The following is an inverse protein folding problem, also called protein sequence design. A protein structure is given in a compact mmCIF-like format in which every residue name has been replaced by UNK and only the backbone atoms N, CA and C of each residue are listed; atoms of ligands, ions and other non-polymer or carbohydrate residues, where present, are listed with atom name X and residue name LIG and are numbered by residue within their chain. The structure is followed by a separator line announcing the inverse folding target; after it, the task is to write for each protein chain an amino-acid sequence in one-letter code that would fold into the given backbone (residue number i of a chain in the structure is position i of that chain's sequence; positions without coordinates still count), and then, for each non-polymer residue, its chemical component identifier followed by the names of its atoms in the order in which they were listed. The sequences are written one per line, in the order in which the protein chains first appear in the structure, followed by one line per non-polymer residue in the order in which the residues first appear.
data_IF_837619861534
#
_entry.id   IF_837619861534
#
_cell.length_a   1.000
_cell.length_b   1.000
_cell.length_c   1.000
_cell.angle_alpha   90.00
_cell.angle_beta   90.00
_cell.angle_gamma   90.00
#
_symmetry.space_group_name_H-M   'P 1'
#
loop_
_entity.id
_entity.type
_entity.pdbx_description
1 polymer ?
#
# COMPACT_ATOMS: atom_id res chain seq x y z
N UNK A 1 -0.64 -5.62 1.22
CA UNK A 1 -1.44 -6.67 1.69
C UNK A 1 -2.67 -5.81 2.02
N UNK A 2 -3.90 -6.63 1.55
CA UNK A 2 -5.31 -5.72 1.61
C UNK A 2 -5.73 -7.05 2.52
N UNK A 3 -7.14 -6.80 3.44
CA UNK A 3 -7.66 -8.10 3.93
C UNK A 3 -8.71 -8.17 3.19
N UNK A 4 -9.63 -8.92 3.22
CA UNK A 4 -10.73 -9.63 2.37
C UNK A 4 -11.72 -8.64 3.44
N UNK A 5 -11.57 -8.62 4.84
CA UNK A 5 -12.60 -7.64 5.86
C UNK A 5 -12.11 -6.51 6.52
N UNK A 6 -12.36 -5.75 6.31
CA UNK A 6 -12.24 -4.37 7.61
C UNK A 6 -12.05 -4.33 8.78
N UNK A 7 -12.57 -5.80 9.43
CA UNK A 7 -12.42 -6.13 10.80
C UNK A 7 -11.51 -6.94 11.49
N UNK A 8 -11.01 -7.76 10.55
CA UNK A 8 -10.30 -8.73 11.21
C UNK A 8 -8.24 -8.75 11.15
N UNK A 9 -7.83 -7.61 10.68
CA UNK A 9 -6.69 -7.46 10.61
C UNK A 9 -5.51 -6.56 10.62
N UNK A 10 -5.96 -5.25 10.17
CA UNK A 10 -5.12 -4.05 10.99
C UNK A 10 -5.64 -2.97 12.02
N UNK A 11 -5.80 -3.27 13.44
CA UNK A 11 -6.50 -2.13 13.81
C UNK A 11 -5.29 -2.50 15.39
N UNK A 12 -6.00 -1.91 16.30
CA UNK A 12 -5.30 -1.32 18.04
C UNK A 12 -5.58 -2.32 18.80
N UNK A 13 -6.18 -3.47 18.96
CA UNK A 13 -6.79 -4.65 19.90
C UNK A 13 -5.71 -5.44 20.16
N UNK A 14 -4.81 -5.34 19.86
CA UNK A 14 -3.56 -6.05 20.51
C UNK A 14 -2.50 -5.14 21.12
N UNK A 15 -2.53 -3.46 21.51
CA UNK A 15 -2.09 -2.95 22.14
C UNK A 15 -1.96 -2.86 23.43
N UNK A 16 -0.89 -2.62 24.41
CA UNK A 16 -1.31 -2.70 25.88
C UNK A 16 -2.50 -1.71 26.08
N UNK A 17 -2.96 -2.27 27.37
CA UNK A 17 -3.79 -0.64 28.12
C UNK A 17 -2.99 0.23 28.25
N UNK A 18 -4.22 1.38 28.08
CA UNK A 18 -3.91 2.85 28.40
C UNK A 18 -2.83 3.51 27.38
N UNK A 19 -2.55 2.54 25.87
CA UNK A 19 -1.97 2.54 24.89
C UNK A 19 -2.98 2.93 23.45
N UNK A 20 -2.79 4.35 22.78
CA UNK A 20 -3.69 3.97 21.64
C UNK A 20 -3.26 5.09 20.68
N UNK A 21 -3.74 5.11 19.38
CA UNK A 21 -2.97 5.32 17.99
C UNK A 21 -3.86 6.53 17.64
N UNK A 22 -3.97 7.70 17.50
CA UNK A 22 -4.61 8.71 16.88
C UNK A 22 -4.52 8.70 15.32
N UNK A 23 -5.55 8.93 14.85
CA UNK A 23 -5.66 8.54 13.37
C UNK A 23 -6.91 9.66 12.50
N UNK A 24 -6.37 10.55 11.61
CA UNK A 24 -7.42 11.77 11.01
C UNK A 24 -7.60 11.19 9.64
N UNK A 25 -8.74 11.36 9.09
CA UNK A 25 -9.48 11.06 8.11
C UNK A 25 -10.09 12.44 7.19
N UNK A 26 -9.99 12.08 5.69
CA UNK A 26 -10.65 13.25 5.32
C UNK A 26 -9.91 14.65 4.39
N UNK A 27 -8.73 14.58 5.10
CA UNK A 27 -8.01 15.99 4.93
C UNK A 27 -7.49 15.52 3.83
N UNK A 28 -6.09 16.41 3.92
CA UNK A 28 -5.56 17.89 3.89
C UNK A 28 -7.15 19.13 4.33
N UNK A 29 -7.47 19.65 5.10
CA UNK A 29 -8.00 20.65 5.14
C UNK A 29 -7.44 22.03 5.68
N UNK A 30 -8.08 22.77 6.06
CA UNK A 30 -7.83 24.04 7.02
C UNK A 30 -7.41 24.13 8.07
N UNK A 31 -7.56 23.26 8.45
CA UNK A 31 -7.43 22.78 10.14
C UNK A 31 -6.06 21.65 10.64
N UNK A 32 -5.72 20.70 9.44
CA UNK A 32 -5.06 19.60 9.81
C UNK A 32 -3.48 20.01 10.13
N UNK A 33 -3.11 20.87 9.74
CA UNK A 33 -1.84 21.97 9.70
C UNK A 33 -1.76 21.95 11.39
N UNK A 34 -2.79 22.97 11.81
CA UNK A 34 -2.67 23.61 13.11
C UNK A 34 -2.88 21.72 14.23
N UNK A 35 -3.45 20.91 13.51
CA UNK A 35 -3.79 20.20 14.49
C UNK A 35 -2.40 19.33 14.32
N UNK A 36 -1.82 18.90 13.50
CA UNK A 36 -0.02 18.38 13.45
C UNK A 36 0.79 19.04 14.16
N UNK A 37 0.57 20.30 14.36
CA UNK A 37 1.26 21.20 15.15
C UNK A 37 1.49 21.25 16.45
N UNK A 38 -0.07 20.92 17.01
CA UNK A 38 -0.41 20.63 18.30
C UNK A 38 -0.13 19.35 18.79
N UNK A 39 -0.04 18.49 18.09
CA UNK A 39 0.30 16.96 18.86
C UNK A 39 1.34 16.75 18.54
N UNK A 40 2.10 17.34 17.54
CA UNK A 40 4.04 17.32 17.92
C UNK A 40 4.47 18.39 19.10
N UNK A 41 4.18 19.30 18.91
CA UNK A 41 4.22 20.08 20.14
C UNK A 41 3.44 19.56 21.80
N UNK A 42 2.71 18.66 21.73
CA UNK A 42 2.70 17.43 22.75
C UNK A 42 3.13 16.14 23.13
N UNK A 43 4.49 16.20 21.50
CA UNK A 43 5.19 15.16 21.42
C UNK A 43 4.72 13.73 21.17
N UNK A 44 3.05 13.70 20.48
CA UNK A 44 2.52 12.74 20.10
C UNK A 44 2.78 12.90 18.07
N UNK A 45 2.78 11.52 17.81
CA UNK A 45 3.03 11.14 16.62
C UNK A 45 1.25 10.89 16.14
N UNK A 46 1.11 11.06 14.87
CA UNK A 46 -0.57 10.70 14.03
C UNK A 46 0.20 10.29 13.16
N UNK A 47 -1.26 9.56 12.33
CA UNK A 47 -1.82 9.39 11.12
C UNK A 47 -2.61 9.69 10.21
N UNK A 48 -2.54 10.25 9.16
CA UNK A 48 -3.40 11.38 8.60
C UNK A 48 -3.77 10.69 7.42
N UNK A 49 -4.82 10.29 7.10
CA UNK A 49 -5.36 9.41 5.88
C UNK A 49 -6.12 10.38 5.04
N UNK A 50 -5.31 11.02 4.13
CA UNK A 50 -5.38 12.01 3.31
C UNK A 50 -6.23 11.94 1.76
N UNK A 51 -7.41 12.38 1.74
CA UNK A 51 -7.69 12.08 0.39
C UNK A 51 -7.18 13.07 -0.73
N UNK A 52 -7.03 12.34 -1.98
CA UNK A 52 -6.24 12.68 -2.70
C UNK A 52 -6.45 13.67 -3.62
N UNK A 53 -7.62 13.56 -4.02
CA UNK A 53 -7.98 15.68 -4.38
C UNK A 53 -7.54 16.37 -3.78
N UNK A 54 -7.37 16.73 -2.35
CA UNK A 54 -7.53 17.80 -1.41
C UNK A 54 -6.05 17.86 -1.19
N UNK A 55 -5.54 16.45 -1.31
CA UNK A 55 -3.90 16.13 -0.87
C UNK A 55 -2.58 16.72 -2.02
N UNK A 56 -3.56 17.06 -3.25
CA UNK A 56 -2.74 17.37 -4.25
C UNK A 56 -2.75 18.89 -4.15
N UNK A 57 -3.94 19.93 -4.03
CA UNK A 57 -3.86 21.26 -3.95
C UNK A 57 -3.23 21.28 -2.28
N UNK A 58 -2.77 20.97 -1.42
CA UNK A 58 -2.24 20.97 -0.56
C UNK A 58 -0.87 20.23 -0.18
N UNK A 59 0.24 20.68 -0.97
CA UNK A 59 1.92 20.15 -0.85
C UNK A 59 2.12 20.84 0.10
N UNK A 60 1.75 21.64 0.69
CA UNK A 60 2.55 22.43 1.62
C UNK A 60 2.26 22.01 2.95
N UNK A 61 1.14 21.40 3.23
CA UNK A 61 0.38 20.55 4.47
C UNK A 61 1.48 19.19 4.80
N UNK A 62 1.10 18.64 3.49
CA UNK A 62 1.85 17.28 3.37
C UNK A 62 3.54 17.52 3.70
N UNK A 63 4.28 17.73 3.20
CA UNK A 63 5.25 18.68 3.44
C UNK A 63 5.32 18.82 5.12
N UNK A 64 4.60 19.78 5.65
CA UNK A 64 4.87 19.96 7.54
C UNK A 64 4.50 18.43 8.34
N UNK A 65 3.49 18.02 7.37
CA UNK A 65 3.17 16.57 8.17
C UNK A 65 4.32 15.15 8.45
N UNK A 66 5.34 15.68 7.27
CA UNK A 66 6.58 14.70 7.01
C UNK A 66 7.53 15.64 7.99
N UNK A 67 8.01 16.67 8.15
CA UNK A 67 8.73 17.15 8.64
C UNK A 67 8.47 17.48 10.52
N UNK A 68 6.95 16.76 10.81
CA UNK A 68 6.84 16.50 12.14
C UNK A 68 6.59 15.08 12.75
N UNK A 69 7.07 13.95 11.64
CA UNK A 69 7.07 13.09 11.67
C UNK A 69 6.13 12.28 11.99
N UNK A 70 4.62 12.77 11.29
CA UNK A 70 3.29 12.31 11.36
C UNK A 70 3.31 11.23 9.90
N UNK A 71 2.56 10.15 10.11
CA UNK A 71 2.53 9.12 9.12
C UNK A 71 1.21 9.57 7.80
N UNK A 72 1.56 9.59 7.10
CA UNK A 72 0.70 10.11 5.23
C UNK A 72 0.27 8.70 4.96
N UNK A 73 -1.36 8.47 4.97
CA UNK A 73 -2.00 7.36 4.49
C UNK A 73 -2.50 7.90 3.59
N UNK A 74 -3.15 6.63 2.57
CA UNK A 74 -3.92 7.03 1.06
C UNK A 74 -5.50 6.75 1.76
N UNK A 75 -6.27 7.26 1.54
CA UNK A 75 -7.82 7.46 2.47
C UNK A 75 -8.46 7.58 0.67
N UNK A 76 -8.31 7.18 -0.64
CA UNK A 76 -8.86 7.13 -2.43
C UNK A 76 -8.23 8.86 -2.65
N UNK A 77 -8.78 9.07 -4.09
CA UNK A 77 -8.74 9.88 -4.46
C UNK A 77 -9.50 11.08 -4.43
N UNK A 78 -10.80 10.18 -4.63
CA UNK A 78 -11.88 11.20 -4.41
C UNK A 78 -13.39 10.98 -3.23
N UNK A 79 -12.76 9.95 -2.53
CA UNK A 79 -13.70 9.40 -1.21
C UNK A 79 -14.76 8.50 -1.66
N UNK A 80 -15.03 7.66 -2.38
CA UNK A 80 -16.07 6.72 -2.75
C UNK A 80 -16.21 5.94 -1.73
N UNK A 81 -18.03 5.42 -1.57
CA UNK A 81 -18.20 4.28 -1.15
C UNK A 81 -17.83 3.01 -1.94
N UNK A 82 -16.34 2.24 -1.43
CA UNK A 82 -16.08 1.26 -2.32
C UNK A 82 -16.72 0.19 -2.72
N UNK A 83 -17.56 -0.40 -2.24
CA UNK A 83 -18.15 -1.96 -2.21
C UNK A 83 -19.46 -1.11 -3.17
N UNK A 84 -20.26 0.22 -3.42
CA UNK A 84 -20.49 0.45 -4.22
C UNK A 84 -19.95 1.05 -5.47
N UNK A 85 -18.91 1.96 -5.35
CA UNK A 85 -18.11 2.00 -6.40
C UNK A 85 -17.33 1.02 -7.38
N UNK A 86 -17.01 0.03 -6.69
CA UNK A 86 -16.70 -1.15 -7.64
C UNK A 86 -17.68 -2.03 -8.04
N UNK A 87 -18.83 -2.10 -7.30
CA UNK A 87 -20.45 -2.65 -7.82
C UNK A 87 -20.51 -2.29 -9.10
N UNK A 88 -19.86 -0.54 -9.23
CA UNK A 88 -20.72 0.09 -10.54
C UNK A 88 -19.44 0.02 -11.65
N UNK A 89 -18.72 -0.91 -11.82
CA UNK A 89 -17.50 -1.02 -12.48
C UNK A 89 -16.58 -0.18 -12.21
N UNK A 90 -16.44 0.73 -11.17
CA UNK A 90 -15.85 1.63 -10.82
C UNK A 90 -13.94 1.36 -10.41
N UNK A 91 -13.13 1.58 -10.82
CA UNK A 91 -11.99 1.40 -11.20
C UNK A 91 -10.99 1.61 -9.85
N UNK A 92 -11.11 0.88 -8.91
CA UNK A 92 -10.35 1.34 -7.09
C UNK A 92 -8.74 1.55 -7.26
N UNK A 93 -8.01 0.69 -8.08
CA UNK A 93 -6.92 0.71 -8.42
C UNK A 93 -6.42 1.96 -8.52
N UNK A 94 -7.28 2.65 -9.54
CA UNK A 94 -7.00 4.07 -10.11
C UNK A 94 -7.36 5.36 -8.88
N UNK A 95 -8.27 5.05 -7.78
CA UNK A 95 -8.46 5.97 -7.00
C UNK A 95 -7.58 5.87 -6.13
N UNK A 96 -6.74 4.36 -5.46
CA UNK A 96 -5.63 4.21 -4.80
C UNK A 96 -4.01 5.01 -5.48
N UNK A 97 -3.86 4.45 -6.65
CA UNK A 97 -2.82 4.95 -7.44
C UNK A 97 -2.37 6.12 -7.66
N UNK A 98 -3.70 7.14 -7.92
CA UNK A 98 -3.76 8.66 -8.09
C UNK A 98 -3.26 9.43 -6.90
N UNK A 99 -3.98 8.51 -5.30
CA UNK A 99 -3.17 9.37 -3.87
C UNK A 99 -2.00 8.72 -3.91
N UNK A 100 -1.36 8.14 -4.18
CA UNK A 100 -0.51 7.60 -3.94
C UNK A 100 0.66 8.21 -4.88
N UNK A 101 0.70 8.89 -5.97
CA UNK A 101 1.26 9.67 -7.14
C UNK A 101 1.64 11.14 -6.33
N UNK A 102 0.39 11.55 -5.47
CA UNK A 102 0.03 13.00 -4.50
C UNK A 102 1.14 12.40 -3.32
N UNK A 103 0.83 11.54 -2.37
CA UNK A 103 1.61 11.71 -1.55
C UNK A 103 2.71 11.05 -1.41
N UNK A 104 3.55 10.29 -2.44
CA UNK A 104 4.61 9.86 -1.98
C UNK A 104 6.07 10.35 -2.22
N UNK A 105 6.19 11.87 -2.50
CA UNK A 105 6.86 12.19 -2.20
C UNK A 105 7.38 12.74 0.08
N UNK A 106 6.38 12.73 0.24
CA UNK A 106 6.28 13.03 1.88
C UNK A 106 6.07 11.74 2.39
N UNK A 107 5.64 10.63 1.90
CA UNK A 107 5.66 9.42 2.81
C UNK A 107 7.06 9.06 3.05
N UNK A 108 7.28 8.92 4.37
CA UNK A 108 8.97 8.22 4.96
C UNK A 108 8.75 6.87 5.50
N UNK A 109 8.12 5.94 4.38
CA UNK A 109 7.84 4.66 4.92
C UNK A 109 7.92 4.24 3.37
N UNK A 110 8.72 2.59 3.44
CA UNK A 110 8.30 1.77 2.06
C UNK A 110 7.01 1.51 2.02
N UNK A 111 6.24 1.25 2.86
CA UNK A 111 4.80 1.15 3.02
C UNK A 111 3.88 2.45 3.19
N UNK A 112 2.88 1.98 2.04
CA UNK A 112 1.37 3.06 2.44
C UNK A 112 0.59 2.65 3.09
N UNK A 113 0.32 3.10 3.96
CA UNK A 113 -1.26 2.61 5.34
C UNK A 113 -2.23 3.07 4.48
N UNK A 114 -3.40 2.12 4.26
CA UNK A 114 -4.41 2.88 3.37
C UNK A 114 -5.66 2.79 4.44
N UNK A 115 -6.68 3.92 4.21
CA UNK A 115 -8.06 3.31 4.92
C UNK A 115 -9.24 3.51 4.08
N UNK A 116 -10.19 2.89 4.02
CA UNK A 116 -11.42 2.27 3.48
C UNK A 116 -12.47 4.31 3.46
N UNK A 117 -12.42 4.92 3.03
CA UNK A 117 -13.66 5.69 3.17
C UNK A 117 -14.72 4.89 3.83
N UNK A 118 -15.78 5.73 5.09
CA UNK A 118 -16.35 5.37 5.54
C UNK A 118 -16.43 4.22 6.87
N UNK A 119 -15.45 3.48 6.22
CA UNK A 119 -14.79 2.40 6.69
C UNK A 119 -15.65 0.88 5.87
N UNK A 120 -16.00 1.37 5.02
CA UNK A 120 -16.62 0.94 3.92
C UNK A 120 -15.67 0.20 2.86
N UNK A 121 -15.66 -1.27 3.23
CA UNK A 121 -14.70 -2.44 2.39
C UNK A 121 -15.59 -3.58 1.57
N UNK A 122 -14.89 -4.01 0.96
CA UNK A 122 -15.24 -5.31 0.11
C UNK A 122 -14.39 -6.48 -0.20
N UNK A 123 -14.74 -7.57 -0.46
CA UNK A 123 -13.60 -8.91 -0.88
C UNK A 123 -12.99 -8.40 -1.80
N UNK A 124 -13.75 -8.11 -2.94
CA UNK A 124 -14.07 -7.72 -4.65
C UNK A 124 -12.71 -7.08 -4.52
N UNK A 125 -12.58 -5.24 -3.96
CA UNK A 125 -11.78 -4.73 -4.18
C UNK A 125 -10.69 -4.90 -2.98
N UNK A 126 -10.31 -5.68 -2.41
CA UNK A 126 -9.17 -6.34 -1.50
C UNK A 126 -8.67 -6.90 -2.50
N UNK A 127 -9.31 -8.19 -3.65
CA UNK A 127 -9.11 -8.68 -4.63
C UNK A 127 -8.05 -7.79 -5.92
N UNK A 128 -9.15 -7.16 -6.19
CA UNK A 128 -8.51 -6.29 -6.77
C UNK A 128 -7.25 -5.29 -6.68
N UNK A 129 -6.99 -4.77 -5.71
CA UNK A 129 -5.95 -4.14 -5.18
C UNK A 129 -4.47 -5.04 -4.71
N UNK A 130 -4.64 -6.42 -4.45
CA UNK A 130 -3.57 -7.99 -3.83
C UNK A 130 -3.25 -7.85 -5.82
N UNK A 131 -3.92 -7.82 -6.26
CA UNK A 131 -3.54 -8.65 -7.82
C UNK A 131 -2.75 -7.13 -8.41
N UNK A 132 -2.89 -5.95 -8.17
CA UNK A 132 -2.00 -4.74 -8.59
C UNK A 132 -0.93 -4.89 -7.82
N UNK A 133 0.08 -5.00 -8.88
CA UNK A 133 1.49 -4.71 -8.53
C UNK A 133 1.98 -3.19 -7.90
N UNK A 134 0.54 -2.26 -8.36
CA UNK A 134 0.95 -0.80 -7.87
C UNK A 134 0.59 -0.36 -6.94
N UNK A 135 0.06 -1.13 -5.98
CA UNK A 135 -0.20 -1.17 -4.43
C UNK A 135 0.49 -2.29 -3.77
N UNK A 136 1.30 -3.11 -4.20
CA UNK A 136 1.91 -4.28 -3.77
C UNK A 136 2.82 -3.79 -1.83
N UNK A 137 3.12 -2.22 -2.11
CA UNK A 137 3.71 -1.78 -0.85
C UNK A 137 2.47 -1.48 0.26
N UNK A 138 1.44 -1.71 -0.28
CA UNK A 138 0.02 -1.41 0.76
C UNK A 138 -0.60 -1.91 1.70
N UNK A 139 -0.80 -1.75 3.15
CA UNK A 139 -1.04 -2.28 4.20
C UNK A 139 -2.70 -1.88 4.56
N UNK A 140 -3.50 -2.91 4.46
CA UNK A 140 -4.85 -1.99 4.85
C UNK A 140 -6.16 -3.13 4.86
N UNK A 141 -7.12 -2.81 4.18
CA UNK A 141 -7.81 -1.40 5.20
C UNK A 141 -7.39 -1.23 6.79
N UNK A 142 -6.52 0.22 7.22
CA UNK A 142 -6.48 0.41 8.48
C UNK A 142 -7.92 0.59 8.97
N UNK A 143 -8.45 -0.58 9.98
CA UNK A 143 -9.78 -0.42 11.33
C UNK A 143 -9.38 0.59 12.18
N UNK A 144 -9.86 0.45 13.05
CA UNK A 144 -10.19 1.08 14.31
C UNK A 144 -10.89 0.59 15.36
N UNK A 145 -10.75 1.09 16.93
CA UNK A 145 -11.60 0.23 18.12
C UNK A 145 -12.22 1.21 18.31
N UNK A 146 -12.17 3.13 18.02
CA UNK A 146 -12.84 4.10 18.91
C UNK A 146 -12.90 5.11 17.44
N UNK A 147 -14.51 5.06 17.27
CA UNK A 147 -15.27 5.30 15.84
C UNK A 147 -14.70 6.91 15.93
N UNK A 148 -15.14 7.88 15.05
CA UNK A 148 -14.51 8.95 14.81
C UNK A 148 -16.24 9.68 14.80
N UNK A 149 -16.64 10.48 16.15
CA UNK A 149 -17.87 10.63 16.44
C UNK A 149 -17.71 11.91 16.14
N UNK A 150 -16.66 12.66 15.80
CA UNK A 150 -16.59 14.64 15.88
C UNK A 150 -17.51 14.82 14.95
N UNK A 151 -17.31 14.34 13.49
CA UNK A 151 -18.58 14.63 12.24
C UNK A 151 -19.76 14.98 12.56
N UNK A 152 -20.29 14.05 13.50
CA UNK A 152 -21.77 14.04 13.69
C UNK A 152 -21.98 15.43 14.75
N UNK A 153 -21.18 15.59 15.80
CA UNK A 153 -20.91 16.74 17.18
C UNK A 153 -21.12 17.88 15.93
N UNK A 154 -19.78 18.11 15.02
CA UNK A 154 -20.12 19.48 14.32
C UNK A 154 -21.07 19.24 12.90
N UNK A 155 -21.59 18.07 12.89
CA UNK A 155 -23.02 18.43 11.94
C UNK A 155 -23.96 19.01 12.68
N UNK A 156 -24.10 18.53 13.82
CA UNK A 156 -25.64 19.01 14.57
C UNK A 156 -24.99 20.46 15.84
N UNK A 157 -24.02 21.11 15.41
CA UNK A 157 -23.54 21.94 16.08
C UNK A 157 -23.53 22.08 17.58
N UNK A 158 -22.86 20.82 18.05
CA UNK A 158 -23.10 20.49 19.28
C UNK A 158 -22.15 21.18 20.20
N UNK A 159 -21.88 20.99 21.77
CA UNK A 159 -20.32 21.36 22.33
C UNK A 159 -19.62 20.79 21.82
N UNK A 160 -18.41 21.18 22.15
CA UNK A 160 -16.95 20.49 21.88
C UNK A 160 -16.61 19.58 23.20
N UNK A 161 -17.00 20.14 24.13
CA UNK A 161 -17.23 19.60 25.92
C UNK A 161 -17.59 17.97 25.76
N UNK A 162 -18.82 18.05 25.13
CA UNK A 162 -19.80 16.99 25.08
C UNK A 162 -18.89 16.01 24.10
N UNK A 163 -18.47 16.80 23.39
CA UNK A 163 -17.17 15.23 22.57
C UNK A 163 -16.31 15.07 22.99
N UNK A 164 -15.58 15.64 23.77
CA UNK A 164 -14.64 15.39 24.40
C UNK A 164 -14.90 14.34 25.40
N UNK A 165 -16.24 14.52 26.35
CA UNK A 165 -16.31 13.73 27.37
C UNK A 165 -16.73 12.65 26.46
N UNK A 166 -17.39 12.21 25.26
CA UNK A 166 -17.93 11.18 24.83
C UNK A 166 -16.76 10.23 24.23
N UNK A 167 -15.62 11.28 23.74
CA UNK A 167 -14.47 10.56 23.73
C UNK A 167 -13.91 9.88 24.36
N UNK A 168 -13.71 10.59 25.90
CA UNK A 168 -12.65 9.66 27.18
C UNK A 168 -13.58 9.01 27.42
N UNK A 169 -14.99 8.94 27.55
CA UNK A 169 -15.76 7.37 27.91
C UNK A 169 -15.73 5.90 26.45
N UNK A 170 -15.53 6.06 25.24
CA UNK A 170 -15.35 5.35 24.38
C UNK A 170 -14.32 5.43 24.51
N UNK A 171 -12.45 5.99 24.95
CA UNK A 171 -11.54 5.68 24.99
C UNK A 171 -11.66 4.73 26.00
N UNK A 172 -12.23 5.02 27.51
CA UNK A 172 -12.03 4.47 28.71
C UNK A 172 -12.67 2.98 28.71
N UNK A 173 -13.87 2.78 27.81
CA UNK A 173 -14.20 1.70 27.83
C UNK A 173 -13.71 0.48 27.11
N UNK A 174 -12.70 0.93 25.75
CA UNK A 174 -11.88 0.02 25.00
C UNK A 174 -10.17 0.02 25.06
N UNK A 175 -10.00 1.07 26.23
CA UNK A 175 -8.54 0.98 27.08
C UNK A 175 -7.70 1.12 26.27
N UNK A 176 -7.49 0.86 24.83
CA UNK A 176 -6.57 0.76 23.76
C UNK A 176 -7.35 0.66 22.69
N UNK A 177 -6.27 1.11 21.28
CA UNK A 177 -6.35 0.88 19.84
C UNK A 177 -6.40 2.07 19.22
N UNK A 178 -7.51 2.16 17.53
CA UNK A 178 -7.09 3.29 17.12
C UNK A 178 -8.32 3.70 17.41
N UNK A 179 -7.81 5.21 17.49
CA UNK A 179 -8.87 6.53 17.68
C UNK A 179 -9.04 7.12 16.51
N UNK A 180 -10.15 7.55 16.08
CA UNK A 180 -10.65 8.18 14.31
C UNK A 180 -11.16 9.49 15.23
N UNK A 181 -10.29 10.67 14.01
CA UNK A 181 -11.33 12.01 14.40
C UNK A 181 -10.88 12.13 12.36
N UNK A 182 -11.55 13.57 12.65
CA UNK A 182 -12.03 13.73 10.90
C UNK A 182 -10.80 14.96 11.34
N UNK A 183 -9.70 15.44 10.68
CA UNK A 183 -9.42 17.09 10.10
C UNK A 183 -10.04 17.96 9.14
N UNK A 184 -10.64 17.27 8.34
CA UNK A 184 -11.32 17.85 7.03
C UNK A 184 -12.99 17.06 7.44
N UNK A 185 -13.82 17.23 6.20
CA UNK A 185 -14.80 16.23 6.20
C UNK A 185 -15.43 16.51 4.71
N UNK A 186 -14.42 15.37 3.91
CA UNK A 186 -14.81 15.03 2.93
C UNK A 186 -15.89 15.48 2.02
N UNK A 187 -17.19 14.67 2.08
CA UNK A 187 -18.27 14.88 1.22
C UNK A 187 -19.26 15.90 2.15
N UNK A 188 -19.23 16.56 3.47
CA UNK A 188 -20.11 17.68 3.90
C UNK A 188 -19.51 19.08 4.01
N UNK A 189 -19.41 19.66 2.96
CA UNK A 189 -18.85 21.18 2.46
C UNK A 189 -19.63 22.30 3.60
N UNK A 190 -21.13 21.91 3.87
CA UNK A 190 -21.53 22.66 4.86
C UNK A 190 -21.03 22.56 6.37
N UNK A 191 -20.25 21.34 6.44
CA UNK A 191 -19.92 21.07 7.85
C UNK A 191 -18.53 21.24 8.45
N UNK A 192 -17.66 21.49 6.45
CA UNK A 192 -16.35 21.99 6.83
C UNK A 192 -16.03 22.97 7.65
N UNK A 193 -16.52 24.07 7.27
CA UNK A 193 -16.53 25.44 8.54
C UNK A 193 -16.77 25.44 10.31
N UNK A 194 -17.53 24.38 10.24
CA UNK A 194 -17.81 23.83 11.68
C UNK A 194 -16.68 22.69 12.42
N UNK A 195 -15.86 22.53 11.80
CA UNK A 195 -15.02 21.40 12.42
C UNK A 195 -14.19 21.91 13.59
N UNK A 196 -14.39 21.32 14.61
CA UNK A 196 -13.42 22.20 15.74
C UNK A 196 -12.69 20.52 16.67
N UNK A 197 -12.44 19.76 15.37
CA UNK A 197 -11.36 18.89 15.74
C UNK A 197 -9.76 19.40 16.76
N UNK A 198 -9.77 20.58 16.20
CA UNK A 198 -8.10 21.10 17.01
C UNK A 198 -9.08 21.09 18.22
N UNK A 199 -9.80 22.07 18.87
CA UNK A 199 -10.27 22.56 19.88
C UNK A 199 -10.47 21.31 20.55
N UNK A 200 -11.64 20.07 19.88
CA UNK A 200 -11.26 19.02 20.51
C UNK A 200 -10.33 18.43 21.43
N UNK A 201 -9.35 18.46 20.45
CA UNK A 201 -7.83 17.60 20.92
C UNK A 201 -7.37 18.62 22.09
N UNK A 202 -7.41 19.61 22.08
CA UNK A 202 -7.24 20.78 23.46
C UNK A 202 -7.63 20.34 24.80
N UNK A 203 -8.65 19.83 24.70
CA UNK A 203 -9.49 19.41 25.93
C UNK A 203 -9.47 17.83 26.14
N UNK A 204 -9.08 17.30 24.94
CA UNK A 204 -8.99 15.76 25.43
C UNK A 204 -7.70 15.40 25.51
N UNK A 205 -6.98 15.78 24.82
CA UNK A 205 -5.30 15.29 25.01
C UNK A 205 -4.57 15.51 26.80
N UNK A 206 -5.36 16.32 27.30
CA UNK A 206 -4.77 16.64 28.80
C UNK A 206 -5.47 15.30 29.71
N UNK A 207 -6.73 15.45 29.71
CA UNK A 207 -7.24 14.30 29.77
C UNK A 207 -7.19 13.18 30.28
N UNK A 208 -6.82 13.06 28.79
CA UNK A 208 -5.69 11.62 28.96
C UNK A 208 -4.45 11.13 29.11
N UNK A 209 -3.82 12.03 29.31
CA UNK A 209 -2.83 12.40 29.67
C UNK A 209 -2.65 11.74 31.50
N UNK A 210 -3.74 12.86 32.32
CA UNK A 210 -3.97 12.28 33.29
C UNK A 210 -4.36 11.19 33.54
N UNK A 211 -4.74 10.56 32.62
CA UNK A 211 -5.38 9.04 33.12
C UNK A 211 -4.86 8.49 32.70
N UNK A 212 -3.22 8.68 32.58
CA UNK A 212 -2.13 7.88 32.30
C UNK A 212 -2.43 7.19 30.39
N UNK A 213 -2.36 7.74 29.81
CA UNK A 213 -2.53 7.11 28.25
C UNK A 213 -1.43 7.41 27.93
N UNK A 214 -0.80 6.40 26.97
CA UNK A 214 0.44 6.45 25.83
C UNK A 214 -0.27 6.43 24.59
N UNK A 215 0.80 6.77 23.79
CA UNK A 215 0.57 7.26 22.31
C UNK A 215 1.59 6.42 21.55
N UNK A 216 0.95 5.97 20.39
CA UNK A 216 1.57 5.17 19.31
C UNK A 216 1.65 6.01 18.01
N UNK A 217 2.88 5.37 17.39
CA UNK A 217 2.53 6.10 15.58
C UNK A 217 2.00 4.30 15.20
N UNK A 218 0.87 4.78 14.23
CA UNK A 218 0.69 3.20 13.22
C UNK A 218 1.05 2.48 13.17
N UNK A 219 2.71 2.41 12.90
CA UNK A 219 3.43 1.79 12.01
C UNK A 219 4.60 0.99 13.67
N UNK A 220 3.63 1.22 14.87
CA UNK A 220 4.56 0.88 15.84
C UNK A 220 3.50 -0.23 16.29
N UNK A 221 2.51 -0.28 15.83
CA UNK A 221 1.35 -1.41 16.79
C UNK A 221 1.86 -2.74 15.84
N UNK A 222 1.62 -4.06 16.62
CA UNK A 222 2.70 -5.36 16.10
C UNK A 222 2.03 -5.54 15.12
N UNK A 223 0.91 -5.58 15.37
CA UNK A 223 0.10 -6.42 13.76
C UNK A 223 0.03 -5.98 12.65
N UNK A 224 0.28 -4.13 12.58
CA UNK A 224 0.79 -3.55 11.40
C UNK A 224 2.65 -3.84 10.92
N UNK A 225 2.98 -3.19 12.24
CA UNK A 225 4.64 -3.40 12.06
C UNK A 225 5.10 -4.89 11.14
N UNK A 226 4.23 -5.66 11.64
CA UNK A 226 4.80 -6.98 11.34
C UNK A 226 4.18 -7.51 9.87
N UNK A 227 3.13 -6.62 9.51
CA UNK A 227 2.53 -6.90 8.03
C UNK A 227 3.57 -6.55 7.38
N UNK A 228 3.71 -7.93 6.36
CA UNK A 228 4.73 -8.00 4.90
C UNK A 228 4.02 -7.48 3.92
N UNK A 229 4.87 -6.43 3.56
CA UNK A 229 4.61 -6.25 2.03
C UNK A 229 5.24 -6.81 1.42
N UNK A 230 4.86 -7.90 0.34
CA UNK A 230 5.25 -8.36 -0.33
C UNK A 230 5.58 -7.74 -1.81
N UNK A 231 7.06 -8.07 -1.81
CA UNK A 231 7.76 -8.15 -3.22
C UNK A 231 6.64 -8.72 -4.30
N UNK A 232 5.88 -7.60 -5.22
CA UNK A 232 5.31 -8.42 -6.09
C UNK A 232 5.95 -9.21 -7.09
N UNK A 233 5.36 -10.64 -7.35
CA UNK A 233 5.65 -11.08 -8.37
C UNK A 233 4.83 -11.95 -9.28
N UNK A 234 5.32 -11.11 -10.80
CA UNK A 234 4.43 -10.82 -11.92
C UNK A 234 5.11 -11.82 -12.78
N UNK A 235 4.14 -11.20 -14.16
CA UNK A 235 4.97 -11.49 -15.56
C UNK A 235 4.29 -9.81 -15.94
N UNK A 236 5.64 -9.45 -17.28
CA UNK A 236 5.31 -8.59 -18.06
C UNK A 236 4.46 -9.17 -18.81
N UNK A 237 3.86 -9.17 -20.15
CA UNK A 237 2.97 -9.90 -21.28
C UNK A 237 2.91 -8.67 -22.29
N UNK A 238 3.36 -8.91 -23.78
CA UNK A 238 2.98 -8.24 -24.85
C UNK A 238 1.23 -8.12 -25.14
N UNK A 239 1.09 -7.27 -25.76
CA UNK A 239 -0.59 -7.15 -26.56
C UNK A 239 -0.68 -8.47 -26.97
N UNK A 240 0.13 -9.03 -27.97
CA UNK A 240 0.24 -10.37 -28.16
C UNK A 240 -0.07 -11.57 -27.18
N UNK A 241 0.21 -11.13 -25.81
CA UNK A 241 -0.11 -11.83 -24.74
C UNK A 241 1.39 -12.99 -24.34
N UNK A 242 2.47 -12.48 -25.17
CA UNK A 242 3.74 -13.36 -25.29
C UNK A 242 4.15 -12.71 -23.35
N UNK A 243 5.08 -13.19 -22.87
CA UNK A 243 5.99 -13.31 -21.71
C UNK A 243 7.07 -12.37 -21.83
N UNK A 244 7.59 -11.40 -21.03
CA UNK A 244 9.25 -11.03 -21.45
C UNK A 244 10.10 -12.75 -20.58
N UNK A 245 10.66 -12.78 -21.16
CA UNK A 245 11.87 -14.05 -20.98
C UNK A 245 13.19 -13.87 -21.27
N UNK A 246 14.04 -14.92 -20.22
CA UNK A 246 15.48 -14.77 -20.54
C UNK A 246 15.72 -15.52 -21.64
N UNK A 247 16.76 -14.99 -22.78
CA UNK A 247 17.47 -16.01 -23.24
C UNK A 247 19.13 -15.96 -23.20
N UNK A 248 19.95 -17.11 -23.80
CA UNK A 248 20.82 -16.87 -23.55
C UNK A 248 21.84 -16.75 -21.83
N UNK A 249 20.56 -16.45 -21.01
CA UNK A 249 20.80 -16.29 -19.56
C UNK A 249 20.47 -14.54 -19.17
N UNK A 250 20.61 -14.17 -19.86
CA UNK A 250 21.06 -12.35 -19.69
C UNK A 250 20.14 -11.55 -20.47
N UNK A 251 19.40 -12.08 -21.93
CA UNK A 251 18.70 -11.22 -22.76
C UNK A 251 17.56 -11.07 -22.71
N UNK A 252 16.99 -10.44 -22.45
CA UNK A 252 15.51 -9.84 -22.75
C UNK A 252 14.67 -9.71 -23.61
N UNK A 253 13.84 -10.76 -23.77
CA UNK A 253 12.61 -11.10 -25.02
C UNK A 253 11.53 -10.90 -24.40
N UNK A 254 10.54 -10.49 -25.67
CA UNK A 254 9.05 -10.48 -25.80
C UNK A 254 8.41 -11.66 -26.18
N UNK A 255 8.81 -13.03 -26.38
CA UNK A 255 8.65 -14.18 -26.62
C UNK A 255 8.02 -15.25 -26.10
N UNK A 256 8.43 -15.22 -24.58
CA UNK A 256 8.36 -15.82 -23.90
C UNK A 256 6.66 -16.77 -23.36
N UNK A 257 6.39 -17.90 -23.22
CA UNK A 257 5.02 -18.22 -22.50
C UNK A 257 4.85 -17.99 -21.23
N UNK A 258 3.30 -17.08 -21.14
CA UNK A 258 2.90 -16.54 -19.80
C UNK A 258 2.73 -17.19 -18.62
N UNK A 259 2.77 -18.63 -18.62
CA UNK A 259 2.75 -19.61 -17.40
C UNK A 259 3.78 -19.93 -16.86
N UNK A 260 4.83 -19.94 -18.01
CA UNK A 260 6.14 -20.35 -17.58
C UNK A 260 6.88 -19.39 -16.30
N UNK A 261 7.36 -20.15 -15.02
CA UNK A 261 7.34 -19.62 -13.75
C UNK A 261 8.96 -19.42 -13.93
N UNK A 262 9.91 -19.69 -15.25
CA UNK A 262 11.03 -18.94 -15.22
C UNK A 262 10.86 -17.63 -16.33
N UNK A 263 9.09 -16.66 -16.03
CA UNK A 263 8.88 -15.21 -16.71
C UNK A 263 8.84 -14.77 -15.66
N UNK A 264 8.56 -15.38 -14.33
CA UNK A 264 8.19 -14.43 -13.09
C UNK A 264 9.48 -13.15 -13.13
N UNK A 265 8.88 -12.22 -12.21
CA UNK A 265 9.34 -10.53 -12.31
C UNK A 265 9.32 -10.52 -10.98
N UNK A 266 10.25 -9.80 -10.14
CA UNK A 266 10.53 -9.02 -8.85
C UNK A 266 10.31 -7.72 -9.18
N UNK A 267 9.22 -6.79 -8.27
CA UNK A 267 9.69 -5.31 -8.68
C UNK A 267 10.40 -4.92 -7.31
N UNK A 268 11.01 -4.14 -7.92
CA UNK A 268 11.40 -2.90 -6.20
C UNK A 268 11.08 -1.59 -6.78
N UNK A 269 10.18 -0.86 -5.86
CA UNK A 269 9.76 0.30 -5.49
C UNK A 269 10.77 1.16 -4.61
N UNK A 270 11.29 2.20 -5.64
CA UNK A 270 12.23 2.65 -5.73
C UNK A 270 12.30 4.28 -5.47
N UNK A 271 10.78 4.30 -5.03
CA UNK A 271 9.91 5.54 -4.58
C UNK A 271 9.96 6.72 -5.86
N UNK A 272 9.11 7.82 -5.63
CA UNK A 272 8.53 8.64 -7.06
C UNK A 272 8.03 8.22 -7.92
N UNK A 273 7.82 6.99 -8.19
CA UNK A 273 6.88 6.42 -9.68
C UNK A 273 8.65 5.40 -10.11
N UNK A 274 9.09 5.70 -9.61
CA UNK A 274 10.70 5.04 -9.93
C UNK A 274 10.46 3.30 -9.70
N UNK A 275 10.91 2.39 -10.23
CA UNK A 275 11.39 0.87 -10.03
C UNK A 275 12.35 0.21 -10.65
N UNK A 276 12.75 -0.55 -9.65
CA UNK A 276 13.84 -2.17 -10.40
C UNK A 276 12.94 -3.33 -10.52
N UNK A 277 13.19 -3.47 -11.64
CA UNK A 277 12.60 -5.31 -12.02
C UNK A 277 13.50 -6.43 -11.73
N UNK A 278 13.37 -7.07 -11.14
CA UNK A 278 14.45 -8.42 -11.08
C UNK A 278 13.95 -9.58 -12.13
N UNK A 279 14.87 -10.03 -12.69
CA UNK A 279 14.40 -11.56 -14.11
C UNK A 279 14.38 -12.50 -12.75
N UNK A 280 14.12 -13.80 -13.69
CA UNK A 280 14.48 -14.82 -12.58
C UNK A 280 15.75 -15.72 -12.11
N UNK A 281 16.94 -14.71 -13.20
CA UNK A 281 18.25 -15.41 -12.98
C UNK A 281 18.90 -14.06 -11.55
N UNK A 282 17.79 -13.66 -10.95
CA UNK A 282 17.95 -12.72 -10.02
C UNK A 282 18.81 -11.79 -10.30
N UNK A 283 19.07 -11.16 -11.44
CA UNK A 283 19.70 -10.04 -12.03
C UNK A 283 18.80 -9.01 -12.45
N UNK A 284 18.69 -7.59 -11.92
CA UNK A 284 17.69 -6.75 -12.32
C UNK A 284 18.41 -6.41 -13.97
N UNK A 285 16.80 -6.03 -14.92
CA UNK A 285 16.53 -5.11 -15.79
C UNK A 285 17.57 -3.78 -15.78
N UNK A 286 18.53 -4.27 -16.91
CA UNK A 286 19.72 -2.78 -17.17
C UNK A 286 19.51 -1.84 -18.66
N UNK A 287 19.65 -1.24 -18.69
CA UNK A 287 19.74 -0.30 -20.21
C UNK A 287 21.22 -0.30 -20.49
N UNK A 288 22.00 -1.41 -19.53
CA UNK A 288 24.00 -0.93 -19.93
C UNK A 288 24.09 -1.94 -21.20
N UNK A 289 22.87 -2.81 -21.93
CA UNK A 289 23.30 -3.66 -22.82
C UNK A 289 23.70 -3.15 -23.96
N UNK A 290 24.47 -3.86 -24.66
CA UNK A 290 24.96 -3.23 -26.70
C UNK A 290 23.86 -2.82 -27.36
N UNK A 291 24.30 -2.20 -27.88
CA UNK A 291 23.29 -1.83 -29.03
C UNK A 291 21.80 -0.83 -28.91
N UNK A 292 21.70 -0.63 -27.13
CA UNK A 292 20.28 -0.16 -26.88
C UNK A 292 19.58 -1.61 -26.19
N UNK A 293 20.12 -2.60 -26.03
CA UNK A 293 19.49 -4.09 -25.85
C UNK A 293 19.26 -3.74 -24.37
N UNK A 294 18.03 -4.45 -23.80
CA UNK A 294 18.10 -4.56 -22.50
C UNK A 294 18.02 -6.12 -21.80
N UNK A 295 19.33 -6.08 -20.80
CA UNK A 295 19.86 -7.33 -20.15
C UNK A 295 19.47 -7.17 -19.08
N UNK A 296 19.57 -8.74 -18.46
CA UNK A 296 19.59 -8.59 -16.75
C UNK A 296 20.78 -9.33 -16.89
N UNK A 297 21.46 -8.29 -16.12
CA UNK A 297 23.19 -8.91 -15.66
C UNK A 297 23.41 -8.00 -14.52
N UNK A 298 23.01 -6.81 -13.77
CA UNK A 298 23.62 -5.98 -12.92
C UNK A 298 22.86 -6.60 -11.42
N UNK A 299 23.50 -6.62 -10.29
CA UNK A 299 23.48 -7.59 -9.15
C UNK A 299 22.81 -6.22 -8.35
N UNK A 300 23.14 -5.14 -8.65
CA UNK A 300 22.97 -3.38 -8.04
C UNK A 300 22.14 -3.09 -8.75
N UNK A 301 21.03 -1.72 -8.10
CA UNK A 301 20.43 -1.19 -8.47
C UNK A 301 21.10 0.30 -9.19
N UNK A 302 21.12 0.70 -9.94
CA UNK A 302 21.87 2.58 -10.44
C UNK A 302 20.90 2.40 -11.60
N UNK A 303 21.59 4.00 -12.39
CA UNK A 303 20.41 4.68 -12.69
C UNK A 303 20.03 3.85 -14.37
N UNK A 304 21.05 3.01 -14.69
CA UNK A 304 20.94 1.55 -15.60
C UNK A 304 19.81 1.06 -15.43
N UNK A 305 19.59 0.41 -14.13
CA UNK A 305 18.13 -0.06 -13.44
C UNK A 305 17.42 0.26 -13.26
N UNK A 306 17.42 1.54 -12.95
CA UNK A 306 15.97 2.42 -12.44
C UNK A 306 15.30 2.69 -13.80
N UNK A 307 13.94 2.44 -13.52
CA UNK A 307 12.63 2.63 -14.61
C UNK A 307 11.59 3.48 -14.01
N UNK A 308 10.84 4.69 -14.95
CA UNK A 308 10.08 5.03 -14.46
C UNK A 308 8.50 4.60 -15.00
N UNK A 309 8.03 3.66 -13.59
CA UNK A 309 6.34 3.28 -14.38
C UNK A 309 5.82 4.18 -14.70
N UNK A 310 5.07 4.27 -15.86
CA UNK A 310 4.21 5.01 -16.78
C UNK A 310 2.62 3.95 -16.50
N UNK A 311 1.25 3.91 -15.46
CA UNK A 311 0.30 3.65 -15.86
C UNK A 311 -0.44 4.07 -17.16
N UNK A 312 -1.02 2.73 -18.09
CA UNK A 312 -1.89 3.10 -18.76
C UNK A 312 -2.96 2.83 -18.61
N UNK A 313 -3.38 1.80 -18.37
CA UNK A 313 -4.47 1.52 -17.24
C UNK A 313 -4.24 0.71 -16.26
N UNK A 314 -5.65 -0.09 -15.60
CA UNK A 314 -5.32 -0.76 -14.07
C UNK A 314 -4.59 -2.28 -14.40
N UNK A 315 -4.27 -2.53 -15.36
CA UNK A 315 -3.32 -3.96 -15.91
C UNK A 315 -2.41 -3.57 -17.06
N UNK A 316 -2.02 -2.09 -17.41
CA UNK A 316 -1.22 -2.20 -18.47
C UNK A 316 -0.22 -1.08 -17.91
N UNK A 317 1.07 -1.46 -18.05
CA UNK A 317 2.00 -0.06 -18.33
C UNK A 317 3.35 0.17 -19.15
N UNK A 318 3.79 0.98 -19.40
CA UNK A 318 5.09 1.34 -20.14
C UNK A 318 6.56 1.90 -18.98
N UNK A 319 7.14 1.45 -19.39
CA UNK A 319 8.56 1.91 -18.59
C UNK A 319 9.04 2.78 -19.50
N UNK A 320 9.82 3.88 -18.72
CA UNK A 320 10.91 5.11 -19.35
C UNK A 320 12.08 4.73 -18.78
N UNK A 321 13.00 4.60 -19.05
CA UNK A 321 14.48 4.57 -18.73
C UNK A 321 14.85 6.41 -18.25
N UNK A 322 16.17 6.18 -17.44
CA UNK A 322 16.60 7.42 -16.83
C UNK A 322 17.25 8.58 -17.70
N UNK A 323 17.31 7.95 -19.19
CA UNK A 323 17.74 8.75 -20.06
C UNK A 323 16.53 9.49 -20.77
N UNK A 324 15.61 9.23 -20.38
CA UNK A 324 13.97 9.92 -21.07
C UNK A 324 13.67 8.85 -22.18
N UNK A 325 14.16 7.72 -23.04
CA UNK A 325 13.73 7.48 -23.67
C UNK A 325 12.76 5.69 -22.56
N UNK A 326 12.16 5.47 -23.85
CA UNK A 326 10.95 4.30 -23.65
C UNK A 326 11.61 2.85 -23.79
N UNK A 327 11.37 1.79 -23.32
CA UNK A 327 11.51 0.52 -23.39
C UNK A 327 10.58 0.12 -24.23
N UNK A 328 11.01 -0.55 -25.62
CA UNK A 328 10.13 -0.94 -27.11
C UNK A 328 10.61 -2.59 -27.05
N UNK A 329 9.97 -3.20 -27.68
CA UNK A 329 10.13 -4.06 -28.68
C UNK A 329 10.84 -4.23 -30.14
N UNK A 330 11.73 -3.94 -30.01
CA UNK A 330 12.86 -4.63 -31.19
C UNK A 330 12.30 -5.20 -32.31
N UNK A 331 12.93 -5.35 -33.61
CA UNK A 331 12.28 -6.19 -34.82
C UNK A 331 12.40 -7.79 -34.65
N UNK A 332 13.68 -8.03 -33.87
CA UNK A 332 13.32 -9.36 -33.78
C UNK A 332 13.17 -9.70 -32.25
N UNK A 333 12.05 -8.86 -31.41
CA UNK A 333 11.50 -9.54 -30.34
C UNK A 333 12.57 -9.03 -29.30
N UNK A 334 13.71 -8.62 -29.09
CA UNK A 334 14.44 -8.42 -28.40
C UNK A 334 13.76 -6.91 -27.59
N UNK A 335 13.99 -6.95 -25.87
CA UNK A 335 13.69 -5.64 -25.52
C UNK A 335 14.91 -4.38 -25.61
N UNK A 336 14.12 -3.07 -25.97
CA UNK A 336 15.48 -2.38 -26.28
C UNK A 336 14.87 -0.56 -25.49
N UNK A 337 16.00 0.07 -25.12
CA UNK A 337 15.75 1.45 -24.73
C UNK A 337 15.81 2.38 -25.59
N UNK A 338 15.29 1.99 -27.05
CA UNK A 338 15.37 3.14 -28.56
C UNK A 338 14.05 4.05 -28.53
N UNK A 339 12.99 3.60 -28.01
CA UNK A 339 11.69 4.62 -28.10
C UNK A 339 12.26 5.35 -27.22
N UNK A 340 11.94 7.04 -28.36
CA UNK A 340 11.99 8.66 -28.12
C UNK A 340 10.72 9.36 -27.60
N UNK A 341 9.53 8.42 -28.25
CA UNK A 341 8.36 8.74 -28.37
C UNK A 341 7.50 8.22 -27.51
N UNK A 342 6.18 8.22 -26.28
CA UNK A 342 5.43 6.85 -26.23
C UNK A 342 4.34 6.20 -27.03
N UNK A 343 4.29 7.09 -28.26
CA UNK A 343 3.54 5.84 -29.24
C UNK A 343 4.40 4.65 -29.89
N UNK A 344 6.19 4.90 -29.72
CA UNK A 344 6.50 4.23 -29.80
C UNK A 344 6.80 2.47 -29.03
N UNK A 345 6.13 3.56 -27.46
CA UNK A 345 6.72 2.68 -26.26
C UNK A 345 6.23 1.39 -26.12
N UNK A 346 6.49 0.26 -26.04
CA UNK A 346 5.75 -0.73 -25.47
C UNK A 346 4.86 -1.08 -24.66
N UNK A 347 3.60 -1.32 -24.83
CA UNK A 347 2.73 -1.51 -23.82
C UNK A 347 2.83 -2.82 -23.09
N UNK A 348 3.02 -3.38 -21.70
CA UNK A 348 3.41 -4.81 -21.38
C UNK A 348 1.86 -4.44 -20.51
N UNK A 349 1.11 -5.33 -20.43
CA UNK A 349 -0.16 -6.27 -19.64
C UNK A 349 1.10 -6.94 -18.73
N UNK A 350 0.08 -6.97 -17.21
CA UNK A 350 0.98 -7.31 -15.76
C UNK A 350 -0.58 -8.49 -15.57
N UNK A 351 0.56 -9.71 -15.07
CA UNK A 351 -0.39 -10.35 -13.99
C UNK A 351 0.54 -10.42 -12.89
N UNK A 352 -0.28 -10.71 -11.71
CA UNK A 352 0.18 -10.69 -10.43
C UNK A 352 0.08 -12.28 -10.30
N UNK A 353 1.39 -13.14 -9.42
CA UNK A 353 1.42 -13.96 -9.15
C UNK A 353 1.64 -14.32 -7.92
N UNK A 354 1.43 -13.47 -6.62
CA UNK A 354 1.95 -13.37 -5.84
C UNK A 354 1.21 -14.64 -4.80
N UNK A 355 -0.17 -14.75 -5.14
CA UNK A 355 -1.30 -15.82 -4.37
C UNK A 355 -0.85 -17.34 -5.19
N UNK A 356 -0.44 -17.50 -6.45
CA UNK A 356 -0.14 -18.60 -7.11
C UNK A 356 0.74 -19.15 -6.40
N UNK A 357 1.99 -18.40 -5.49
CA UNK A 357 3.28 -19.04 -5.52
C UNK A 357 3.23 -19.36 -4.14
N UNK A 358 2.64 -18.36 -3.58
CA UNK A 358 2.07 -19.03 -1.80
C UNK A 358 1.35 -20.21 -1.85
N UNK A 359 0.51 -20.56 -3.01
CA UNK A 359 -0.31 -21.93 -3.16
C UNK A 359 0.64 -22.96 -3.14
N UNK A 360 1.69 -22.93 -4.07
CA UNK A 360 2.79 -23.67 -4.90
C UNK A 360 3.69 -24.10 -3.48
N UNK A 361 4.42 -23.31 -2.65
CA UNK A 361 5.55 -22.82 -1.84
C UNK A 361 4.17 -24.05 -0.66
N UNK A 362 3.18 -23.70 0.21
CA UNK A 362 2.62 -24.62 0.66
C UNK A 362 2.02 -25.51 0.50
N UNK A 363 1.62 -26.22 -0.58
CA UNK A 363 1.82 -27.58 -1.30
C UNK A 363 2.96 -28.36 -1.19
N UNK A 364 4.41 -27.59 -1.87
CA UNK A 364 5.27 -28.26 -1.57
C UNK A 364 5.88 -28.48 0.04
N UNK A 365 5.83 -27.65 0.67
CA UNK A 365 5.90 -27.79 2.33
C UNK A 365 4.93 -28.96 2.82
N UNK A 366 3.44 -28.81 2.12
CA UNK A 366 2.65 -30.39 2.70
C UNK A 366 3.40 -31.45 2.10
N UNK A 367 3.51 -31.89 0.88
CA UNK A 367 4.11 -32.82 0.14
C UNK A 367 5.16 -33.11 0.41
N UNK A 368 6.35 -32.07 1.58
CA UNK A 368 7.58 -32.38 2.14
C UNK A 368 7.60 -33.24 3.80
N UNK A 369 6.44 -32.73 4.49
CA UNK A 369 5.95 -33.49 5.38
C UNK A 369 5.25 -34.56 5.31
N UNK A 370 4.40 -34.85 4.12
CA UNK A 370 3.73 -36.02 4.17
C UNK A 370 4.57 -36.75 3.48
N UNK A 371 6.35 -36.73 2.71
CA UNK A 371 6.96 -37.82 2.26
C UNK A 371 8.11 -38.12 3.62
N UNK A 372 8.25 -37.40 4.21
CA UNK A 372 8.69 -37.35 6.07
C UNK A 372 7.76 -38.38 6.61
N UNK A 373 6.59 -37.87 6.56
CA UNK A 373 6.02 -39.36 7.63
C UNK A 373 5.79 -40.39 7.23
N UNK A 374 5.41 -40.86 5.48
CA UNK A 374 5.76 -41.94 4.91
C UNK A 374 6.87 -42.19 5.25
N UNK A 375 8.09 -42.01 5.11
CA UNK A 375 9.79 -42.27 5.65
C UNK A 375 9.65 -43.27 6.70
N UNK A 376 9.02 -42.35 7.70
CA UNK A 376 8.88 -42.31 9.13
C UNK A 376 7.90 -43.85 9.40
N UNK A 377 6.78 -44.02 8.92
CA UNK A 377 6.56 -45.15 8.61
C UNK A 377 6.68 -46.19 8.46
N UNK A 378 7.47 -46.24 6.93
CA UNK A 378 7.93 -47.35 6.68
C UNK A 378 9.18 -47.72 7.18
N UNK A 379 9.82 -47.10 8.04
CA UNK A 379 11.31 -47.24 9.06
C UNK A 379 10.57 -48.19 10.50
N UNK A 380 9.04 -47.70 10.82
CA UNK A 380 8.75 -48.57 11.85
C UNK A 380 8.03 -49.69 11.71
N UNK A 381 7.43 -49.77 9.94
CA UNK A 381 7.23 -51.39 9.46
C UNK A 381 8.30 -51.61 9.47
N UNK A 382 9.76 -51.66 8.60
CA UNK A 382 10.77 -52.65 8.60
C UNK A 382 11.34 -52.87 10.11
N UNK A 383 11.07 -52.32 11.16
CA UNK A 383 11.60 -52.73 12.40
C UNK A 383 10.59 -53.58 13.58
N UNK A 384 9.43 -53.43 12.52
CA UNK A 384 8.36 -54.20 13.41
C UNK A 384 8.47 -55.77 12.37
N UNK A 385 9.32 -55.93 11.48
CA UNK A 385 9.07 -57.29 10.78
C UNK A 385 10.70 -57.92 11.32
N UNK A 386 11.33 -57.32 11.77
CA UNK A 386 12.68 -57.60 12.29
C UNK A 386 12.82 -58.13 13.85
N UNK A 387 11.78 -58.34 14.13
CA UNK A 387 11.40 -58.44 15.48
C UNK A 387 10.63 -59.89 15.43
#
# INVERSE_FOLDING_TARGET
LYTATSFNSFNGSNLPAKTICLTFDDGPGKHTADIARFLFENQIQATFFVVGKYAYHHPEILQQLKEMNHLIGNHTYEHPDIPYYVSADGNIIDQVVRTDAVIKPYVNSDRVYFRAPYGKWSPEAANELNRSILTANHVGPIYWEVAGIDCYYWQNNWPVEDAAARYVTDIEQQRRGIVVFHDEIADMDVVKPRNKTLELLKILIPQLLELGYQYVRLDEIPSIKTASAEKPIFTLRTKKGKAISLKNEVELWADGQPNNLQNLLTLEDLGYGKIAIKAANNFYFSTAGDNNNLTATSAEINATETFDLIPVNANSIMLRCTNGNFIAIGKTGKLTSEAQYMRQAAIFNYANHNLVVKNSVSLMKRFSLLKKRLLFIKSKLQQKISQ
#
